data_IF_165019867190
#
_entry.id   IF_165019867190
#
_cell.length_a   1.000
_cell.length_b   1.000
_cell.length_c   1.000
_cell.angle_alpha   90.00
_cell.angle_beta   90.00
_cell.angle_gamma   90.00
#
_symmetry.space_group_name_H-M   'P 1'
#
loop_
_entity.id
_entity.type
_entity.pdbx_description
1 polymer ?
#
# COMPACT_ATOMS: atom_id res chain seq x y z
N UNK A 1 -28.02 5.62 9.92
CA UNK A 1 -28.40 6.45 11.23
C UNK A 1 -27.07 6.39 12.60
N UNK A 2 -26.01 5.30 12.33
CA UNK A 2 -25.27 4.43 12.83
C UNK A 2 -23.98 5.51 12.68
N UNK A 3 -23.40 6.11 11.65
CA UNK A 3 -22.68 7.73 11.48
C UNK A 3 -23.16 8.79 11.46
N UNK A 4 -24.76 9.36 11.66
CA UNK A 4 -25.43 10.68 11.83
C UNK A 4 -24.46 11.51 10.65
N UNK A 5 -24.59 11.09 9.52
CA UNK A 5 -24.12 11.42 8.38
C UNK A 5 -25.17 10.59 6.99
N UNK A 6 -25.52 11.70 6.28
CA UNK A 6 -26.42 11.26 5.26
C UNK A 6 -25.61 10.87 3.49
N UNK A 7 -23.96 10.97 3.94
CA UNK A 7 -23.28 11.03 2.58
C UNK A 7 -22.09 10.04 3.74
N UNK A 8 -20.71 9.10 2.88
CA UNK A 8 -19.81 9.07 2.86
C UNK A 8 -18.97 8.98 2.19
N UNK A 9 -17.34 9.42 2.22
CA UNK A 9 -16.48 10.13 1.34
C UNK A 9 -16.06 8.68 0.74
N UNK A 10 -15.56 7.76 1.32
CA UNK A 10 -15.47 6.50 0.57
C UNK A 10 -16.59 4.97 0.88
N UNK A 11 -16.78 4.22 0.14
CA UNK A 11 -17.88 3.05 0.37
C UNK A 11 -16.55 2.18 -0.36
N UNK A 12 -16.05 1.02 0.66
CA UNK A 12 -14.98 0.00 0.46
C UNK A 12 -15.79 -1.31 -0.23
N UNK A 13 -15.32 -1.82 -1.10
CA UNK A 13 -15.34 -3.25 -1.02
C UNK A 13 -14.37 -3.99 -0.08
N UNK A 14 -15.29 -4.62 0.63
CA UNK A 14 -13.84 -4.99 1.61
C UNK A 14 -13.48 -6.72 1.42
N UNK A 15 -11.97 -6.42 1.54
CA UNK A 15 -11.27 -7.56 1.58
C UNK A 15 -11.84 -8.54 0.54
N UNK A 16 -11.68 -8.06 -0.53
CA UNK A 16 -11.54 -8.93 -1.69
C UNK A 16 -10.50 -9.82 -2.34
N UNK A 17 -10.11 -10.91 -1.93
CA UNK A 17 -9.24 -11.76 -2.40
C UNK A 17 -8.90 -12.63 -3.35
N UNK A 18 -10.11 -13.54 -3.36
CA UNK A 18 -10.39 -14.49 -4.61
C UNK A 18 -11.42 -13.90 -5.87
N UNK A 19 -11.43 -14.68 -7.13
CA UNK A 19 -12.29 -13.68 -7.89
C UNK A 19 -13.27 -14.44 -7.60
N UNK A 20 -13.55 -15.83 -7.27
CA UNK A 20 -15.03 -16.21 -6.54
C UNK A 20 -15.81 -15.31 -5.82
N UNK A 21 -15.05 -14.58 -5.22
CA UNK A 21 -15.79 -13.82 -4.08
C UNK A 21 -16.30 -12.28 -4.89
N UNK A 22 -15.61 -12.20 -6.15
CA UNK A 22 -16.16 -10.98 -7.23
C UNK A 22 -17.19 -11.62 -8.15
N UNK A 23 -17.10 -12.84 -8.48
CA UNK A 23 -18.21 -13.29 -9.35
C UNK A 23 -19.66 -13.39 -8.41
N UNK A 24 -19.67 -13.92 -7.14
CA UNK A 24 -20.79 -12.91 -5.70
C UNK A 24 -21.01 -11.91 -5.70
N UNK A 25 -20.41 -11.26 -5.59
CA UNK A 25 -20.65 -9.97 -5.63
C UNK A 25 -21.06 -9.31 -6.61
N UNK A 26 -20.60 -9.28 -7.66
CA UNK A 26 -21.51 -8.85 -9.07
C UNK A 26 -23.10 -9.80 -9.11
N UNK A 27 -23.20 -11.08 -8.87
CA UNK A 27 -24.12 -12.05 -8.73
C UNK A 27 -25.21 -11.38 -8.11
N UNK A 28 -24.83 -11.11 -7.00
CA UNK A 28 -25.66 -10.81 -6.23
C UNK A 28 -25.69 -9.23 -5.79
N UNK A 29 -25.72 -8.13 -7.32
CA UNK A 29 -25.70 -7.01 -7.83
C UNK A 29 -24.95 -6.17 -6.35
N UNK A 30 -24.06 -6.23 -5.46
CA UNK A 30 -23.23 -5.76 -4.30
C UNK A 30 -22.57 -4.18 -5.31
N UNK A 31 -21.80 -4.27 -6.61
CA UNK A 31 -21.76 -3.49 -7.31
C UNK A 31 -22.31 -2.61 -7.82
N UNK A 32 -23.55 -3.21 -8.45
CA UNK A 32 -24.40 -2.52 -8.65
C UNK A 32 -25.19 -1.39 -7.72
N UNK A 33 -25.58 -1.80 -6.68
CA UNK A 33 -26.19 -0.95 -5.71
C UNK A 33 -24.68 -0.05 -5.04
N UNK A 34 -23.65 -0.24 -5.02
CA UNK A 34 -22.80 0.75 -4.70
C UNK A 34 -23.21 1.99 -5.89
N UNK A 35 -22.69 1.36 -7.11
CA UNK A 35 -22.50 2.27 -8.34
C UNK A 35 -24.16 3.44 -8.01
N UNK A 36 -25.37 2.90 -7.72
CA UNK A 36 -26.24 2.78 -7.33
C UNK A 36 -26.12 4.10 -6.45
N UNK A 37 -25.47 3.76 -5.47
CA UNK A 37 -25.40 4.97 -3.79
C UNK A 37 -23.90 5.74 -4.38
N UNK A 38 -23.27 5.77 -5.65
CA UNK A 38 -22.74 6.97 -5.63
C UNK A 38 -23.34 7.78 -6.47
N UNK A 39 -24.19 7.45 -7.33
CA UNK A 39 -25.01 7.88 -8.21
C UNK A 39 -26.31 8.88 -7.54
N UNK A 40 -26.35 8.38 -6.15
CA UNK A 40 -27.28 9.27 -5.60
C UNK A 40 -26.51 10.36 -4.22
N UNK A 41 -25.22 10.12 -4.59
CA UNK A 41 -24.29 11.17 -3.72
C UNK A 41 -24.14 10.54 -2.33
N UNK A 42 -25.11 9.20 -1.83
CA UNK A 42 -24.86 8.73 -0.53
C UNK A 42 -22.89 8.14 -0.40
N UNK A 43 -22.56 7.50 -1.65
CA UNK A 43 -21.47 7.43 -1.44
C UNK A 43 -20.44 8.41 -2.23
N UNK A 44 -19.38 8.95 -2.15
CA UNK A 44 -18.79 9.62 -3.19
C UNK A 44 -17.91 8.98 -3.97
N UNK A 45 -17.15 8.19 -3.94
CA UNK A 45 -16.21 7.76 -3.85
C UNK A 45 -16.04 6.40 -3.65
N UNK A 46 -15.85 5.35 -4.67
CA UNK A 46 -15.67 3.57 -4.74
C UNK A 46 -14.58 3.21 -4.14
N UNK A 47 -13.91 2.54 -3.48
CA UNK A 47 -12.72 1.83 -3.47
C UNK A 47 -12.87 0.33 -2.74
N UNK A 48 -11.50 -0.30 -3.12
CA UNK A 48 -11.35 -1.87 -3.08
C UNK A 48 -10.16 -1.66 -1.78
N UNK A 49 -10.85 -2.73 -1.23
CA UNK A 49 -9.63 -3.41 0.06
C UNK A 49 -9.80 -5.00 -0.76
N UNK A 50 -8.19 -5.20 -0.98
CA UNK A 50 -7.60 -6.52 -0.84
C UNK A 50 -6.08 -6.55 -0.63
N UNK A 51 -5.77 -7.54 -0.74
CA UNK A 51 -4.35 -8.46 -0.77
C UNK A 51 -3.84 -8.92 -1.85
N UNK A 52 -4.13 -9.17 -2.93
CA UNK A 52 -4.40 -9.39 -4.21
C UNK A 52 -3.57 -8.99 -5.49
N UNK A 53 -2.95 -8.89 -6.14
CA UNK A 53 -2.09 -7.63 -7.19
C UNK A 53 -3.02 -7.82 -8.30
N UNK A 54 -3.73 -9.36 -8.63
CA UNK A 54 -3.95 -9.92 -9.79
C UNK A 54 -5.76 -9.35 -9.59
N UNK A 55 -6.43 -9.58 -7.95
CA UNK A 55 -8.10 -9.39 -8.47
C UNK A 55 -8.03 -7.35 -8.11
N UNK A 56 -7.40 -7.15 -7.57
CA UNK A 56 -6.84 -5.40 -7.67
C UNK A 56 -6.69 -4.64 -8.93
N UNK A 57 -6.27 -5.53 -9.99
CA UNK A 57 -6.16 -5.21 -11.95
C UNK A 57 -7.37 -5.76 -12.40
N UNK A 58 -8.22 -6.45 -11.74
CA UNK A 58 -9.49 -6.96 -12.34
C UNK A 58 -10.38 -5.93 -11.98
N UNK A 59 -10.66 -5.45 -10.79
CA UNK A 59 -11.50 -4.48 -10.66
C UNK A 59 -11.10 -3.27 -11.22
N UNK A 60 -9.88 -2.73 -11.18
CA UNK A 60 -9.44 -1.66 -11.85
C UNK A 60 -9.97 -1.61 -13.46
N UNK A 61 -9.44 -2.99 -14.03
CA UNK A 61 -10.42 -3.44 -15.69
C UNK A 61 -12.17 -2.62 -15.58
N UNK A 62 -12.70 -2.64 -14.42
CA UNK A 62 -13.72 -1.95 -14.53
C UNK A 62 -13.94 -0.23 -14.56
N UNK A 63 -12.92 0.26 -14.14
CA UNK A 63 -12.53 1.48 -14.20
C UNK A 63 -13.98 2.27 -13.49
N UNK A 64 -14.10 1.60 -12.18
CA UNK A 64 -15.19 1.89 -10.83
C UNK A 64 -14.22 2.73 -10.14
N UNK A 65 -13.54 2.10 -9.40
CA UNK A 65 -12.10 2.62 -8.55
C UNK A 65 -12.01 4.02 -8.40
N UNK A 66 -12.09 4.74 -7.75
CA UNK A 66 -11.56 5.91 -7.12
C UNK A 66 -10.20 5.66 -6.00
N UNK A 67 -10.07 4.42 -5.30
CA UNK A 67 -9.51 4.52 -4.08
C UNK A 67 -9.52 3.04 -3.80
N UNK A 68 -7.69 2.32 -4.43
CA UNK A 68 -7.64 0.94 -3.46
C UNK A 68 -6.71 0.54 -2.37
N UNK A 69 -7.14 0.44 -0.96
CA UNK A 69 -6.48 0.10 0.14
C UNK A 69 -6.25 -1.54 0.22
N UNK A 70 -4.54 -1.25 0.12
CA UNK A 70 -3.46 -2.13 -0.62
C UNK A 70 -2.92 -2.35 0.41
N UNK A 71 -2.24 -3.51 1.10
CA UNK A 71 -1.21 -3.85 2.13
C UNK A 71 0.49 -3.67 1.35
N UNK A 72 0.61 -2.64 1.94
CA UNK A 72 2.34 -2.29 1.43
C UNK A 72 3.08 -2.08 2.46
N UNK A 73 4.20 -2.78 2.47
CA UNK A 73 5.65 -2.98 3.45
C UNK A 73 6.52 -3.57 3.01
N UNK A 74 7.93 -3.47 3.38
CA UNK A 74 8.99 -3.98 2.71
C UNK A 74 9.34 -5.28 2.80
N UNK A 75 8.86 -6.48 3.53
CA UNK A 75 8.17 -7.35 4.21
C UNK A 75 7.87 -8.20 2.63
N UNK A 76 6.52 -7.60 2.63
CA UNK A 76 5.18 -7.86 1.14
C UNK A 76 6.23 -7.99 -0.19
N UNK A 77 6.56 -6.63 -0.21
CA UNK A 77 7.06 -6.40 -1.44
C UNK A 77 8.62 -6.76 -2.01
N UNK A 78 9.04 -7.77 -1.01
CA UNK A 78 10.03 -8.86 -1.25
C UNK A 78 9.41 -10.25 -0.88
N UNK A 79 8.23 -10.18 -0.94
CA UNK A 79 7.59 -12.24 -1.05
C UNK A 79 8.04 -12.32 0.42
N UNK A 80 7.82 -12.19 1.28
CA UNK A 80 7.98 -12.09 2.75
C UNK A 80 6.71 -11.90 3.54
N UNK A 81 6.19 -13.01 4.57
CA UNK A 81 5.00 -13.14 4.96
C UNK A 81 3.61 -13.34 4.16
N UNK A 82 2.67 -13.70 5.23
CA UNK A 82 1.60 -14.19 4.98
C UNK A 82 0.38 -13.66 3.74
N UNK A 83 0.30 -12.47 3.86
CA UNK A 83 -0.04 -11.59 2.98
C UNK A 83 1.01 -10.69 1.67
N UNK A 84 2.06 -11.01 1.71
CA UNK A 84 3.01 -11.29 0.47
C UNK A 84 2.32 -11.73 -0.81
N UNK A 85 0.98 -11.36 -1.03
CA UNK A 85 0.36 -12.43 -2.39
C UNK A 85 1.04 -11.47 -3.38
N UNK A 86 1.15 -12.24 -4.51
CA UNK A 86 1.76 -12.00 -6.06
C UNK A 86 3.73 -11.67 -5.58
N UNK A 87 4.29 -11.34 -6.54
CA UNK A 87 5.58 -11.50 -6.65
C UNK A 87 6.01 -9.84 -6.69
N UNK A 88 7.02 -9.19 -5.93
CA UNK A 88 7.59 -7.88 -5.86
C UNK A 88 7.01 -7.10 -6.88
N UNK A 89 7.31 -7.71 -8.32
CA UNK A 89 7.24 -7.19 -9.31
C UNK A 89 5.83 -6.90 -9.82
N UNK A 90 5.08 -8.10 -9.51
CA UNK A 90 3.25 -7.49 -9.72
C UNK A 90 3.25 -6.75 -8.47
N UNK A 91 3.66 -6.58 -7.85
CA UNK A 91 2.77 -5.52 -6.51
C UNK A 91 3.45 -4.01 -7.34
N UNK A 92 4.75 -3.81 -7.74
CA UNK A 92 5.13 -2.50 -8.30
C UNK A 92 4.57 -2.37 -9.52
N UNK A 93 4.39 -3.38 -10.53
CA UNK A 93 3.59 -2.96 -11.71
C UNK A 93 1.49 -2.28 -11.35
N UNK A 94 1.52 -3.01 -10.39
CA UNK A 94 -0.12 -2.46 -9.33
C UNK A 94 0.33 -0.72 -8.98
N UNK A 95 1.40 -0.75 -8.53
CA UNK A 95 1.37 0.35 -7.48
C UNK A 95 1.29 1.71 -8.93
N UNK A 96 2.02 1.14 -10.03
CA UNK A 96 2.49 2.29 -11.22
C UNK A 96 1.04 2.84 -11.81
N UNK A 97 0.55 1.26 -11.82
CA UNK A 97 -0.72 1.08 -12.70
C UNK A 97 -2.01 2.02 -12.40
N UNK A 98 -2.14 1.77 -10.56
CA UNK A 98 -2.64 3.06 -9.75
C UNK A 98 -2.33 4.60 -10.37
N UNK A 99 -1.04 4.63 -10.12
CA UNK A 99 -0.98 6.16 -10.50
C UNK A 99 -1.40 6.78 -11.92
N UNK A 100 -0.81 5.72 -12.73
CA UNK A 100 -1.51 6.56 -14.30
C UNK A 100 -2.67 6.36 -14.57
N UNK A 101 -3.79 5.59 -13.74
CA UNK A 101 -5.16 5.33 -14.10
C UNK A 101 -5.79 6.86 -12.70
N UNK A 102 -4.94 7.04 -12.35
CA UNK A 102 -5.37 8.07 -11.01
C UNK A 102 -5.79 7.63 -10.02
N UNK A 103 -6.06 6.59 -9.78
CA UNK A 103 -6.26 5.58 -8.35
C UNK A 103 -5.89 6.00 -7.36
N UNK A 104 -5.63 6.75 -5.92
CA UNK A 104 -5.50 6.46 -5.06
C UNK A 104 -4.96 5.03 -4.01
N UNK A 105 -3.99 4.95 -3.34
CA UNK A 105 -3.64 3.81 -2.45
C UNK A 105 -3.80 4.77 -1.09
N UNK A 106 -4.15 3.50 -0.19
CA UNK A 106 -4.40 3.92 0.87
C UNK A 106 -3.84 2.24 1.47
N UNK A 107 -2.48 2.89 2.32
CA UNK A 107 -1.81 1.76 2.82
C UNK A 107 -2.31 1.20 3.96
N UNK A 108 -2.67 -0.46 4.11
CA UNK A 108 -2.69 -1.40 5.32
C UNK A 108 -1.64 -2.33 5.75
N UNK A 109 -1.93 -2.37 6.46
CA UNK A 109 -0.48 -3.18 7.51
C UNK A 109 0.96 -2.56 6.96
N UNK A 110 1.50 -1.41 7.35
CA UNK A 110 2.84 -0.64 6.98
C UNK A 110 3.52 -1.31 7.58
N UNK A 111 3.42 -2.19 9.46
CA UNK A 111 4.41 -2.71 10.39
C UNK A 111 4.20 -4.14 9.83
N UNK A 112 3.27 -5.31 9.52
CA UNK A 112 3.33 -5.87 9.12
C UNK A 112 3.44 -6.55 10.70
N UNK A 113 1.59 -6.49 11.21
CA UNK A 113 1.53 -6.56 12.71
C UNK A 113 2.69 -6.33 13.39
N UNK A 114 3.74 -5.74 13.38
CA UNK A 114 4.39 -5.24 14.41
C UNK A 114 5.87 -5.89 13.91
N UNK A 115 5.89 -7.34 12.91
CA UNK A 115 7.09 -7.69 12.83
C UNK A 115 8.69 -6.56 12.51
N UNK A 116 8.03 -5.54 11.55
CA UNK A 116 8.86 -4.62 11.00
C UNK A 116 9.86 -4.37 12.05
N UNK A 117 9.09 -3.80 13.34
CA UNK A 117 9.52 -3.31 14.45
C UNK A 117 10.48 -4.31 15.37
N UNK A 118 10.50 -5.50 14.97
CA UNK A 118 11.11 -6.44 16.33
C UNK A 118 12.46 -6.96 15.16
N UNK A 119 13.48 -6.76 15.44
CA UNK A 119 14.46 -7.56 15.11
C UNK A 119 14.68 -9.01 14.80
N UNK A 120 13.84 -9.56 16.09
CA UNK A 120 13.94 -10.71 15.64
C UNK A 120 12.90 -11.47 14.64
N UNK A 121 11.80 -10.67 14.37
CA UNK A 121 11.07 -10.75 13.42
C UNK A 121 11.32 -10.75 12.01
N UNK A 122 11.68 -9.49 12.01
CA UNK A 122 12.09 -8.46 10.60
C UNK A 122 13.18 -9.62 9.63
N UNK A 123 12.87 -10.18 8.42
CA UNK A 123 13.67 -10.59 7.46
C UNK A 123 15.29 -9.76 7.49
N UNK A 124 14.64 -8.69 7.77
CA UNK A 124 15.99 -7.83 7.60
C UNK A 124 16.74 -8.06 8.61
N UNK A 125 16.74 -8.67 9.80
CA UNK A 125 17.56 -8.96 10.94
C UNK A 125 18.11 -7.94 11.84
N UNK A 126 17.02 -6.92 11.77
CA UNK A 126 17.40 -5.19 12.16
C UNK A 126 15.62 -4.87 12.39
N UNK A 127 15.31 -4.30 13.25
CA UNK A 127 14.03 -3.59 13.69
C UNK A 127 14.48 -2.25 12.38
N UNK A 128 12.86 -2.52 11.62
CA UNK A 128 12.77 -0.50 11.42
C UNK A 128 11.96 0.14 12.12
N UNK A 129 12.68 1.14 12.36
CA UNK A 129 11.73 2.55 13.04
C UNK A 129 10.37 2.42 12.09
N UNK A 130 9.08 3.17 13.67
CA UNK A 130 8.20 3.52 12.44
C UNK A 130 7.45 4.72 11.66
N UNK A 131 8.86 5.16 11.90
CA UNK A 131 8.61 6.56 10.43
C UNK A 131 9.61 6.09 9.24
N UNK A 132 10.52 5.07 9.55
CA UNK A 132 10.85 4.06 8.15
C UNK A 132 10.16 3.72 7.71
N UNK A 133 8.95 2.13 8.20
CA UNK A 133 7.90 1.94 7.62
C UNK A 133 7.04 2.90 7.33
N UNK A 134 6.80 4.03 7.59
CA UNK A 134 5.56 4.78 7.02
C UNK A 134 6.00 5.52 5.88
N UNK A 135 7.38 6.01 5.93
CA UNK A 135 8.06 6.81 5.05
C UNK A 135 8.21 5.54 3.76
N UNK A 136 8.41 4.50 3.65
CA UNK A 136 8.78 3.29 2.76
C UNK A 136 7.22 3.42 2.12
N UNK A 137 6.55 3.14 2.86
CA UNK A 137 4.75 3.09 2.26
C UNK A 137 4.36 4.68 0.88
N UNK A 138 4.82 5.49 2.01
CA UNK A 138 4.76 6.91 1.17
C UNK A 138 5.33 7.18 -0.06
N UNK A 139 6.55 6.24 -0.48
CA UNK A 139 7.23 6.57 -1.58
C UNK A 139 7.04 5.60 -2.72
N UNK A 140 5.57 5.00 -2.62
CA UNK A 140 5.53 4.54 -3.74
C UNK A 140 4.37 5.32 -4.55
N UNK A 141 4.26 4.75 -5.67
CA UNK A 141 3.38 5.29 -6.51
C UNK A 141 1.95 5.36 -6.13
N UNK A 142 0.99 6.28 -6.28
CA UNK A 142 -0.39 6.46 -5.88
C UNK A 142 -0.62 6.78 -4.53
N UNK A 143 0.39 6.24 -3.54
CA UNK A 143 0.03 6.39 -2.01
C UNK A 143 -0.04 7.69 -1.20
N UNK A 144 -1.23 7.99 -1.05
CA UNK A 144 -1.86 9.38 -0.74
C UNK A 144 -1.43 8.94 0.80
N UNK A 145 -1.94 7.52 1.26
CA UNK A 145 -2.02 7.34 3.49
C UNK A 145 -1.62 6.16 3.82
N UNK A 146 -1.80 6.60 4.70
CA UNK A 146 -1.05 5.19 5.36
C UNK A 146 -1.65 4.77 6.89
N UNK A 147 -2.72 3.85 7.04
CA UNK A 147 -3.19 3.29 7.99
C UNK A 147 -2.49 2.34 9.18
N UNK A 148 -1.64 3.36 10.14
CA UNK A 148 -0.84 2.68 11.03
C UNK A 148 -1.55 1.86 12.26
N UNK A 149 -2.89 1.75 12.35
CA UNK A 149 -3.55 0.96 13.11
C UNK A 149 -3.25 0.35 14.84
N UNK A 150 -2.91 1.71 15.45
CA UNK A 150 -2.15 2.09 16.83
C UNK A 150 -3.21 1.03 17.77
N UNK A 151 -2.93 0.46 18.45
CA UNK A 151 -3.60 -0.17 19.62
C UNK A 151 -3.94 0.27 20.45
N UNK A 152 -2.96 1.80 21.01
CA UNK A 152 -3.15 2.49 22.13
C UNK A 152 -2.19 4.13 21.85
N UNK A 153 -2.66 4.55 22.85
CA UNK A 153 -1.90 5.63 22.99
C UNK A 153 -0.61 6.11 22.52
N UNK A 154 0.12 5.48 23.11
CA UNK A 154 1.57 5.14 22.96
C UNK A 154 2.10 5.42 21.67
N UNK A 155 1.31 3.95 21.07
CA UNK A 155 1.54 3.73 19.40
C UNK A 155 0.87 4.65 18.35
N UNK A 156 -0.05 5.77 18.99
CA UNK A 156 -0.42 6.82 18.08
C UNK A 156 0.51 7.81 18.45
N UNK A 157 1.29 8.16 19.22
CA UNK A 157 1.83 9.24 19.40
C UNK A 157 3.41 8.73 18.99
N UNK A 158 3.70 7.29 18.61
CA UNK A 158 4.80 7.04 18.06
C UNK A 158 4.53 6.91 16.69
N UNK A 159 3.32 7.00 15.89
CA UNK A 159 2.92 7.11 14.19
C UNK A 159 3.08 8.71 14.34
N UNK A 160 2.38 9.54 15.35
CA UNK A 160 2.30 11.21 15.26
C UNK A 160 3.94 11.49 15.10
N UNK A 161 4.83 10.79 15.51
CA UNK A 161 6.43 11.93 15.58
C UNK A 161 6.90 11.75 13.75
N UNK A 162 6.21 10.84 13.17
CA UNK A 162 6.15 10.52 11.81
C UNK A 162 6.34 11.95 11.08
N UNK A 163 5.32 12.93 11.38
CA UNK A 163 4.98 14.32 11.29
C UNK A 163 5.93 15.30 11.31
N UNK A 164 7.02 15.04 12.50
CA UNK A 164 8.34 15.79 13.15
C UNK A 164 9.54 15.15 12.69
N UNK A 165 9.62 13.82 12.29
CA UNK A 165 10.75 13.26 11.90
C UNK A 165 11.64 14.17 10.79
N UNK A 166 12.91 13.80 11.00
CA UNK A 166 14.28 14.08 10.01
C UNK A 166 14.20 13.09 8.99
N UNK A 167 15.04 13.52 7.35
CA UNK A 167 15.03 12.73 6.56
C UNK A 167 15.98 11.71 6.74
N UNK A 168 16.86 11.98 8.22
CA UNK A 168 17.86 10.54 8.51
C UNK A 168 17.06 9.67 8.96
N UNK A 169 15.61 10.28 10.25
CA UNK A 169 14.82 8.94 11.11
C UNK A 169 14.34 8.35 9.67
N UNK A 170 13.65 9.05 8.43
CA UNK A 170 12.81 8.60 7.66
C UNK A 170 13.69 7.32 7.00
N UNK A 171 15.06 7.56 7.01
CA UNK A 171 15.22 6.71 5.93
C UNK A 171 15.71 5.49 6.49
N UNK A 172 15.31 4.22 5.32
CA UNK A 172 15.00 3.10 5.17
C UNK A 172 15.90 2.33 4.22
N UNK A 173 16.87 2.58 3.72
CA UNK A 173 17.63 2.48 3.13
C UNK A 173 18.18 0.90 3.77
N UNK A 174 18.49 1.02 5.31
CA UNK A 174 19.37 -0.22 5.69
C UNK A 174 18.14 -1.82 4.88
N UNK A 175 17.38 -1.69 4.62
CA UNK A 175 16.45 -2.68 3.72
C UNK A 175 17.06 -3.36 2.73
N UNK A 176 18.24 -2.27 1.75
CA UNK A 176 19.10 -2.61 0.61
C UNK A 176 20.05 -3.68 0.38
N UNK A 177 20.16 -4.17 1.91
CA UNK A 177 21.09 -5.07 2.28
C UNK A 177 20.95 -6.41 1.65
N UNK A 178 19.04 -6.64 1.77
CA UNK A 178 18.34 -7.69 1.88
C UNK A 178 17.76 -7.73 0.21
N UNK A 179 18.25 -8.40 -0.53
CA UNK A 179 18.15 -8.87 -2.71
C UNK A 179 16.78 -10.08 -2.29
N UNK A 180 15.93 -10.18 -2.34
CA UNK A 180 14.98 -11.25 -3.28
C UNK A 180 14.99 -11.69 -4.42
N UNK A 181 15.28 -12.95 -4.55
CA UNK A 181 15.68 -13.58 -5.99
C UNK A 181 15.01 -13.44 -6.67
N UNK A 182 13.08 -12.88 -7.06
CA UNK A 182 12.37 -12.20 -7.91
C UNK A 182 13.46 -10.41 -8.34
N UNK A 183 13.63 -10.00 -7.44
CA UNK A 183 13.93 -8.54 -7.36
C UNK A 183 15.67 -8.66 -8.46
N UNK A 184 16.05 -9.69 -8.43
CA UNK A 184 17.71 -9.41 -8.82
C UNK A 184 17.35 -8.39 -10.18
N UNK A 185 18.27 -7.70 -10.38
CA UNK A 185 18.55 -6.51 -11.12
C UNK A 185 16.80 -5.54 -11.64
N UNK A 186 15.95 -5.64 -10.75
CA UNK A 186 14.93 -4.86 -10.89
C UNK A 186 14.75 -3.67 -9.81
N UNK A 187 14.69 -2.55 -9.89
CA UNK A 187 14.25 -1.65 -8.82
C UNK A 187 13.37 -1.90 -7.93
N UNK A 188 13.32 -2.01 -6.60
CA UNK A 188 12.32 -2.26 -5.38
C UNK A 188 12.45 -0.80 -4.40
N UNK A 189 12.80 0.13 -5.08
CA UNK A 189 12.57 1.96 -4.27
C UNK A 189 12.78 1.76 -3.01
N UNK A 190 14.01 0.77 -2.59
CA UNK A 190 14.77 0.53 -1.81
C UNK A 190 15.63 1.75 -0.51
N UNK A 191 15.59 3.31 -1.70
CA UNK A 191 17.04 3.95 -1.72
C UNK A 191 18.26 3.94 -1.18
N UNK A 192 18.37 2.28 -1.89
CA UNK A 192 20.01 2.05 -0.95
C UNK A 192 20.78 2.68 -1.69
N UNK A 193 20.37 3.44 -3.23
CA UNK A 193 21.64 4.15 -4.23
C UNK A 193 21.58 5.80 -3.47
N UNK A 194 20.95 6.16 -2.47
CA UNK A 194 21.22 7.38 -2.09
C UNK A 194 22.19 7.13 -0.82
N UNK A 195 22.87 8.89 -0.82
CA UNK A 195 23.11 9.80 -1.76
C UNK A 195 23.56 9.13 -3.02
N UNK A 196 23.45 9.37 -3.87
CA UNK A 196 23.84 9.01 -5.29
C UNK A 196 24.92 10.15 -5.44
N UNK A 197 26.22 9.93 -5.54
CA UNK A 197 27.35 10.48 -5.91
C UNK A 197 27.47 11.98 -7.13
N UNK A 198 26.52 11.57 -8.01
CA UNK A 198 25.90 11.96 -8.99
C UNK A 198 25.02 13.17 -8.62
N UNK A 199 24.33 13.06 -8.08
CA UNK A 199 23.45 13.51 -7.25
C UNK A 199 21.74 13.30 -7.74
N UNK A 200 21.68 12.37 -8.59
CA UNK A 200 20.34 11.65 -9.04
C UNK A 200 19.95 10.91 -8.11
N UNK A 201 18.67 11.25 -8.31
CA UNK A 201 17.29 10.44 -7.52
C UNK A 201 16.95 8.92 -8.54
N UNK A 202 18.17 8.08 -8.29
CA UNK A 202 17.71 6.40 -9.23
C UNK A 202 16.74 6.00 -8.98
N UNK A 203 15.88 6.05 -7.49
CA UNK A 203 14.51 5.20 -7.69
C UNK A 203 13.84 5.80 -8.37
N UNK A 204 13.66 7.41 -8.84
CA UNK A 204 12.66 8.44 -9.79
C UNK A 204 13.15 7.91 -11.11
N UNK A 205 14.30 7.74 -11.62
CA UNK A 205 14.75 7.46 -12.62
C UNK A 205 14.38 6.33 -13.28
N UNK A 206 14.17 4.74 -12.44
CA UNK A 206 14.05 3.92 -12.63
C UNK A 206 12.28 3.68 -12.98
N UNK A 207 11.73 5.00 -11.90
CA UNK A 207 10.42 5.21 -12.23
C UNK A 207 9.80 5.40 -13.48
N UNK A 208 10.44 6.12 -13.90
CA UNK A 208 10.49 6.96 -15.56
C UNK A 208 11.14 6.06 -16.61
N UNK A 209 11.99 5.18 -16.46
CA UNK A 209 12.53 4.10 -17.15
C UNK A 209 11.36 2.87 -17.74
N UNK A 210 10.88 2.24 -16.30
CA UNK A 210 9.92 1.16 -16.47
C UNK A 210 8.30 1.32 -16.93
#
# INVERSE_FOLDING_TARGET
DCLQTDYIDFGFIHCLDEKRDLEIYERNGVLDYLLQMKEQGVVRHIGLSTHAPELANLVLDMGILDMLMFSINPMYDYGQGDFAIGSGSERQRLYRRCEQEGVGISVMKPFNAGQLLDARQSPFHQALTVPQCIQYALDKPAVLTVLVGPGNIPQLKDALAYLDATPEERDYSIIGSFTPDDAVGKCVYCRHCHPCPAGMDIGLINKYYD
#
